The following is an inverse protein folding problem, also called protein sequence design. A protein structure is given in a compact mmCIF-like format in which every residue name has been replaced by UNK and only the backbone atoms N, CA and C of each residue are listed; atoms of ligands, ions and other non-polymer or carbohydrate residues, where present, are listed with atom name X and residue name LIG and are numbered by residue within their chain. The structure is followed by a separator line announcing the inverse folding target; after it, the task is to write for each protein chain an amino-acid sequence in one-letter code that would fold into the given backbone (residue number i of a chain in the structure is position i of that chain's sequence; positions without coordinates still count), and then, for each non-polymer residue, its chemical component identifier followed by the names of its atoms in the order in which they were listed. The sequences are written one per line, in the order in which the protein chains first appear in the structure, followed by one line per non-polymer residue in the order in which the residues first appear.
data_IF_417606509473
#
_entry.id   IF_417606509473
#
_cell.length_a   1.000
_cell.length_b   1.000
_cell.length_c   1.000
_cell.angle_alpha   90.00
_cell.angle_beta   90.00
_cell.angle_gamma   90.00
#
_symmetry.space_group_name_H-M   'P 1'
#
loop_
_entity.id
_entity.type
_entity.pdbx_description
1 polymer ?
#
# COMPACT_ATOMS: atom_id res chain seq x y z
N UNK A 1 -3.08 12.82 24.08
CA UNK A 1 -2.62 12.27 22.80
C UNK A 1 -3.18 12.87 21.61
N UNK A 2 -2.81 14.06 21.52
CA UNK A 2 -3.48 15.47 20.30
C UNK A 2 -3.56 14.54 18.96
N UNK A 3 -4.93 14.72 18.10
CA UNK A 3 -5.33 14.10 17.04
C UNK A 3 -5.82 15.29 16.22
N UNK A 4 -5.45 15.15 14.76
CA UNK A 4 -6.08 16.10 13.40
C UNK A 4 -6.82 14.87 12.57
N UNK A 5 -7.81 15.36 12.04
CA UNK A 5 -8.25 14.44 10.92
C UNK A 5 -8.67 15.38 9.51
N UNK A 6 -7.97 14.89 8.39
CA UNK A 6 -7.40 15.35 7.56
C UNK A 6 -8.57 15.24 6.21
N UNK A 7 -8.59 16.10 5.51
CA UNK A 7 -9.43 16.25 4.04
C UNK A 7 -8.26 16.64 3.12
N UNK A 8 -7.74 15.52 2.52
CA UNK A 8 -5.92 16.12 1.63
C UNK A 8 -6.57 16.35 0.15
N UNK A 9 -5.66 17.67 0.40
CA UNK A 9 -6.04 18.32 -1.23
C UNK A 9 -4.81 17.79 -1.80
N UNK A 10 -4.76 18.25 -3.10
CA UNK A 10 -3.69 17.90 -4.36
C UNK A 10 -3.79 19.66 -5.22
N UNK A 11 -2.79 19.87 -5.65
CA UNK A 11 -2.27 20.92 -6.68
C UNK A 11 -2.27 22.14 -5.62
N UNK A 12 -1.73 22.55 -4.73
CA UNK A 12 -1.04 23.69 -3.91
C UNK A 12 -2.51 23.91 -3.14
N UNK A 13 -3.72 23.64 -3.40
CA UNK A 13 -4.95 23.74 -2.21
C UNK A 13 -4.24 23.36 -0.95
N UNK A 14 -4.67 23.89 -0.28
CA UNK A 14 -4.68 23.71 1.79
C UNK A 14 -5.42 22.42 2.11
N UNK A 15 -4.44 21.61 2.79
CA UNK A 15 -5.26 20.54 3.51
C UNK A 15 -6.35 21.18 4.67
N UNK A 16 -7.21 20.68 4.46
CA UNK A 16 -8.49 21.48 5.66
C UNK A 16 -8.73 20.05 6.81
N UNK A 17 -8.16 20.59 7.63
CA UNK A 17 -8.09 19.75 9.02
C UNK A 17 -9.22 20.09 10.17
N UNK A 18 -9.51 19.43 11.07
CA UNK A 18 -10.04 19.42 11.83
C UNK A 18 -9.97 18.78 13.21
N UNK A 19 -9.58 19.79 14.23
CA UNK A 19 -8.51 19.48 15.54
C UNK A 19 -9.87 19.19 16.87
N UNK A 20 -9.50 17.75 16.84
CA UNK A 20 -11.32 17.28 18.09
C UNK A 20 -10.89 17.99 19.22
N UNK A 21 -9.86 17.95 20.21
CA UNK A 21 -9.45 18.82 21.20
C UNK A 21 -10.04 20.02 20.86
N UNK A 22 -10.00 21.05 20.24
CA UNK A 22 -10.40 22.15 19.98
C UNK A 22 -11.43 22.33 19.46
N UNK A 23 -12.06 21.40 18.71
CA UNK A 23 -13.46 21.17 18.36
C UNK A 23 -13.67 22.11 17.14
N UNK A 24 -12.32 22.60 16.12
CA UNK A 24 -12.28 23.71 15.24
C UNK A 24 -11.63 22.98 13.56
N UNK A 25 -12.17 24.00 12.64
CA UNK A 25 -11.31 23.88 11.62
C UNK A 25 -10.40 24.75 10.90
N UNK A 26 -9.31 24.30 10.94
CA UNK A 26 -7.90 25.19 9.93
C UNK A 26 -7.65 24.53 9.31
N UNK A 27 -6.88 25.02 8.27
CA UNK A 27 -6.31 24.87 6.86
C UNK A 27 -4.63 24.83 6.86
N UNK A 28 -3.98 24.03 6.25
CA UNK A 28 -2.47 24.03 6.55
C UNK A 28 -1.91 23.86 4.45
N UNK A 29 -0.40 24.25 4.58
CA UNK A 29 -0.23 24.27 3.36
C UNK A 29 0.39 22.77 3.32
N UNK A 30 0.89 22.76 4.11
CA UNK A 30 2.20 21.29 4.39
C UNK A 30 1.59 20.32 5.55
N UNK A 31 1.06 19.16 5.89
CA UNK A 31 1.58 18.30 6.71
C UNK A 31 2.71 18.23 7.55
N UNK A 32 3.27 18.66 7.09
CA UNK A 32 4.48 19.25 8.18
C UNK A 32 4.66 20.61 9.20
N UNK A 33 3.10 20.90 9.08
CA UNK A 33 2.69 21.70 9.88
C UNK A 33 2.15 21.46 11.36
N UNK A 34 2.00 20.25 11.10
CA UNK A 34 0.97 19.83 12.34
C UNK A 34 2.14 18.98 13.47
N UNK A 35 2.77 20.18 13.96
CA UNK A 35 3.97 19.07 14.88
C UNK A 35 3.38 19.27 16.37
N UNK A 36 2.42 19.59 16.62
CA UNK A 36 1.55 19.63 17.50
C UNK A 36 0.69 18.63 17.73
N UNK A 37 0.73 17.68 16.80
CA UNK A 37 -0.23 16.81 17.02
C UNK A 37 0.19 15.06 17.04
N UNK A 38 0.19 14.19 17.68
CA UNK A 38 0.54 12.94 18.09
C UNK A 38 0.32 11.75 16.91
N UNK A 39 -1.01 11.76 16.69
CA UNK A 39 -1.88 10.82 15.27
C UNK A 39 -2.24 11.93 14.60
N UNK A 40 -2.00 11.63 13.26
CA UNK A 40 -2.86 12.26 11.83
C UNK A 40 -4.15 11.12 11.29
N UNK A 41 -5.05 11.62 10.72
CA UNK A 41 -5.86 10.86 10.43
C UNK A 41 -6.19 11.69 8.83
N UNK A 42 -5.39 10.59 8.24
CA UNK A 42 -5.96 11.18 6.26
C UNK A 42 -7.05 10.35 6.13
N UNK A 43 -7.19 11.13 4.41
CA UNK A 43 -8.78 10.46 3.90
C UNK A 43 -7.81 9.21 2.79
N UNK A 44 -8.52 8.59 1.58
CA UNK A 44 -8.06 7.72 1.27
C UNK A 44 -7.09 8.08 0.20
N UNK A 45 -7.31 9.52 -0.16
CA UNK A 45 -6.02 9.75 -1.08
C UNK A 45 -4.90 10.13 -0.98
N UNK A 46 -3.65 9.26 -1.32
CA UNK A 46 -2.48 9.73 -1.02
C UNK A 46 -1.80 10.01 -2.57
N UNK A 47 -1.45 11.43 -2.81
CA UNK A 47 -0.94 11.60 -4.11
C UNK A 47 0.45 11.58 -4.14
N UNK A 48 1.58 11.54 -5.11
CA UNK A 48 2.34 11.76 -5.39
C UNK A 48 2.94 12.53 -4.63
N UNK A 49 2.73 13.45 -4.58
CA UNK A 49 3.39 15.57 -4.43
C UNK A 49 3.30 15.04 -2.56
N UNK A 50 2.28 14.07 -2.02
CA UNK A 50 2.37 13.91 -0.17
C UNK A 50 3.57 13.49 -0.24
N UNK A 51 4.25 12.72 -0.66
CA UNK A 51 5.08 10.99 0.08
C UNK A 51 6.16 12.03 0.35
N UNK A 52 6.51 12.69 0.42
CA UNK A 52 7.86 13.56 0.58
C UNK A 52 7.37 14.13 2.06
N UNK A 53 6.18 14.27 2.37
CA UNK A 53 5.48 15.30 3.24
C UNK A 53 5.34 14.07 4.39
N UNK A 54 4.40 13.54 3.74
CA UNK A 54 4.59 11.89 4.73
C UNK A 54 5.77 11.16 5.25
N UNK A 55 7.05 11.43 4.86
CA UNK A 55 8.02 10.87 4.93
C UNK A 55 8.71 11.77 6.14
N UNK A 56 8.45 13.43 6.27
CA UNK A 56 9.09 13.88 6.80
C UNK A 56 7.94 14.11 8.33
N UNK A 57 6.64 13.85 8.49
CA UNK A 57 6.13 13.84 9.89
C UNK A 57 6.36 12.80 10.22
N UNK A 58 6.45 10.97 9.56
CA UNK A 58 6.84 9.92 10.12
C UNK A 58 8.05 9.94 10.51
N UNK A 59 8.84 10.47 9.87
CA UNK A 59 10.51 10.43 10.75
C UNK A 59 10.84 11.27 11.57
N UNK A 60 9.43 12.67 11.99
CA UNK A 60 9.52 13.19 13.44
C UNK A 60 8.89 12.50 14.39
N UNK A 61 9.04 11.22 14.16
CA UNK A 61 8.18 10.43 15.01
C UNK A 61 6.10 10.41 15.09
N UNK A 62 5.81 10.81 14.26
CA UNK A 62 4.15 10.73 14.29
C UNK A 62 3.53 9.65 13.64
N UNK A 63 2.37 9.79 14.43
CA UNK A 63 1.77 8.54 13.73
C UNK A 63 1.01 8.55 12.99
N UNK A 64 1.28 8.69 11.78
CA UNK A 64 0.15 8.72 10.50
C UNK A 64 -0.78 7.40 10.05
N UNK A 65 -2.48 7.65 9.80
CA UNK A 65 -3.57 6.96 9.39
C UNK A 65 -4.05 7.53 8.43
N UNK A 66 -4.50 6.19 7.56
CA UNK A 66 -5.25 6.71 6.21
C UNK A 66 -6.21 5.45 6.28
N UNK A 67 -7.18 6.47 6.05
CA UNK A 67 -8.92 5.64 5.93
C UNK A 67 -8.99 4.79 4.48
N UNK A 68 -9.38 3.32 4.74
CA UNK A 68 -9.20 2.32 4.07
C UNK A 68 -10.24 1.98 3.37
N UNK A 69 -11.56 3.07 3.52
CA UNK A 69 -13.05 2.43 3.27
C UNK A 69 -13.50 3.41 2.15
N UNK A 70 -12.95 3.89 1.04
CA UNK A 70 -13.19 4.96 0.46
C UNK A 70 -14.97 4.90 -0.03
N UNK A 71 -14.98 3.71 -0.43
CA UNK A 71 -16.79 3.33 -1.05
C UNK A 71 -17.62 3.32 0.12
N UNK A 72 -17.54 3.74 1.18
CA UNK A 72 -18.13 3.88 2.26
C UNK A 72 -18.93 5.07 2.80
N UNK A 73 -18.05 6.05 2.16
CA UNK A 73 -18.12 7.57 2.28
C UNK A 73 -20.00 7.83 2.16
N UNK A 74 -20.54 7.58 1.12
CA UNK A 74 -22.21 7.52 0.77
C UNK A 74 -22.79 7.05 2.22
N UNK A 75 -22.48 5.94 2.71
CA UNK A 75 -23.28 5.52 3.66
C UNK A 75 -22.66 6.25 4.91
N UNK A 76 -21.57 6.29 5.15
CA UNK A 76 -20.98 7.27 6.44
C UNK A 76 -21.59 8.80 6.44
N UNK A 77 -21.61 9.61 4.92
CA UNK A 77 -22.31 10.74 4.94
C UNK A 77 -24.01 10.83 5.58
N UNK A 78 -24.50 9.49 5.10
CA UNK A 78 -25.93 9.10 5.34
C UNK A 78 -26.33 8.79 6.90
N UNK A 79 -25.39 8.24 7.53
CA UNK A 79 -25.37 7.78 8.80
C UNK A 79 -25.42 9.09 9.96
N UNK A 80 -24.34 10.21 9.25
CA UNK A 80 -23.91 11.58 10.32
C UNK A 80 -24.91 12.79 9.50
N UNK A 81 -25.97 12.24 8.80
CA UNK A 81 -26.05 14.05 8.36
C UNK A 81 -26.71 14.63 8.98
N UNK A 82 -27.33 14.59 10.59
CA UNK A 82 -27.70 15.48 10.90
C UNK A 82 -26.56 15.88 12.13
N UNK A 83 -25.53 15.33 12.48
CA UNK A 83 -24.22 15.64 13.17
C UNK A 83 -23.61 17.07 12.43
N UNK A 84 -23.39 16.21 10.65
CA UNK A 84 -22.85 17.01 9.58
C UNK A 84 -23.73 18.49 9.58
N UNK A 85 -24.61 18.33 9.10
CA UNK A 85 -25.53 19.44 9.43
C UNK A 85 -25.52 20.24 10.26
N UNK A 86 -25.61 19.95 11.53
CA UNK A 86 -25.50 21.11 12.68
C UNK A 86 -23.85 21.30 13.14
N UNK A 87 -22.77 20.77 11.97
CA UNK A 87 -21.38 21.17 12.58
C UNK A 87 -21.29 22.15 11.48
N UNK A 88 -21.21 21.87 9.99
CA UNK A 88 -20.95 22.44 9.18
C UNK A 88 -22.18 23.18 8.01
N UNK A 89 -23.25 23.52 8.72
CA UNK A 89 -24.58 23.51 7.71
C UNK A 89 -24.94 23.07 6.99
N UNK A 90 -24.43 22.22 6.35
CA UNK A 90 -25.12 21.37 5.32
C UNK A 90 -24.17 19.53 5.35
N UNK A 91 -25.35 19.21 4.47
CA UNK A 91 -25.22 17.38 4.80
C UNK A 91 -24.39 17.23 3.35
N UNK A 92 -24.23 17.94 2.39
CA UNK A 92 -23.48 17.49 1.13
C UNK A 92 -21.57 17.41 1.40
N UNK A 93 -21.44 16.81 0.16
CA UNK A 93 -20.37 16.97 0.18
C UNK A 93 -19.00 18.42 0.47
N UNK A 94 -18.16 18.46 1.75
CA UNK A 94 -17.46 19.56 1.33
C UNK A 94 -16.20 18.94 2.45
N UNK A 95 -14.59 19.30 2.03
CA UNK A 95 -13.47 19.08 2.94
C UNK A 95 -13.67 19.32 4.35
N UNK A 96 -14.44 19.80 4.72
CA UNK A 96 -14.69 20.44 6.46
C UNK A 96 -14.96 19.03 6.67
N UNK A 97 -16.31 18.90 5.34
CA UNK A 97 -17.84 17.76 5.76
C UNK A 97 -16.37 16.53 6.22
N UNK A 98 -15.71 16.32 5.37
CA UNK A 98 -15.01 14.93 4.98
C UNK A 98 -14.04 15.05 6.27
N UNK A 99 -12.99 16.02 6.60
CA UNK A 99 -12.56 15.75 7.70
C UNK A 99 -13.69 15.93 8.66
N UNK A 100 -14.20 15.99 9.27
CA UNK A 100 -15.36 15.80 10.57
C UNK A 100 -15.85 14.46 10.34
N UNK A 101 -16.00 13.87 9.12
CA UNK A 101 -16.40 12.62 9.19
C UNK A 101 -15.59 11.36 9.58
N UNK A 102 -13.99 11.61 8.96
CA UNK A 102 -12.98 10.36 9.75
C UNK A 102 -13.17 10.93 10.77
N UNK A 103 -13.47 11.78 11.56
CA UNK A 103 -13.20 11.68 13.24
C UNK A 103 -14.64 11.10 13.94
N UNK A 104 -15.93 10.84 13.37
CA UNK A 104 -17.11 10.63 13.29
C UNK A 104 -16.97 8.80 12.97
N UNK A 105 -16.22 8.66 11.89
CA UNK A 105 -15.77 7.05 11.66
C UNK A 105 -14.89 6.69 12.67
N UNK A 106 -13.74 7.38 13.23
CA UNK A 106 -13.06 7.00 14.34
C UNK A 106 -13.65 6.61 15.62
N UNK A 107 -14.05 7.72 16.54
CA UNK A 107 -15.42 7.92 17.67
C UNK A 107 -16.22 6.64 17.57
N UNK A 108 -16.58 6.32 16.63
CA UNK A 108 -17.52 4.82 16.39
C UNK A 108 -16.28 4.06 16.13
N UNK A 109 -15.76 4.07 16.02
CA UNK A 109 -14.45 2.57 15.44
C UNK A 109 -14.03 2.22 16.63
N UNK A 110 -13.97 3.31 17.89
CA UNK A 110 -13.41 3.10 19.14
C UNK A 110 -14.42 2.65 20.11
N UNK A 111 -15.43 2.92 19.91
CA UNK A 111 -16.40 1.91 20.70
C UNK A 111 -16.81 0.86 20.23
N UNK A 112 -16.49 0.07 18.95
CA UNK A 112 -16.55 -1.26 18.31
C UNK A 112 -15.07 -1.72 18.71
N UNK A 113 -14.15 -1.41 19.05
CA UNK A 113 -12.51 -1.72 19.21
C UNK A 113 -12.05 -2.09 17.80
N UNK A 114 -12.32 -1.65 17.06
CA UNK A 114 -12.09 -2.01 15.76
C UNK A 114 -11.57 -0.22 14.30
N UNK A 115 -10.76 -0.09 14.91
CA UNK A 115 -10.26 1.69 14.67
C UNK A 115 -9.13 1.02 13.03
N UNK A 116 -8.64 -0.07 13.88
CA UNK A 116 -7.63 -0.87 12.54
C UNK A 116 -8.34 -1.22 11.25
N UNK A 117 -9.77 -1.57 11.40
CA UNK A 117 -10.39 -1.67 10.26
C UNK A 117 -10.74 -0.42 9.01
N UNK A 118 -10.84 0.91 9.87
CA UNK A 118 -11.01 1.86 8.84
C UNK A 118 -9.91 2.49 8.69
N UNK A 119 -8.96 2.52 10.05
CA UNK A 119 -7.80 3.11 9.81
C UNK A 119 -6.77 2.53 9.77
N UNK A 120 -5.35 2.53 9.01
CA UNK A 120 -4.41 1.58 8.78
C UNK A 120 -3.16 2.92 8.93
N UNK A 121 -2.26 2.16 9.79
CA UNK A 121 -0.84 3.61 9.90
C UNK A 121 -0.19 2.93 8.49
N UNK A 122 0.20 4.31 8.36
CA UNK A 122 1.18 4.14 7.09
C UNK A 122 2.64 4.16 7.68
N UNK A 123 3.81 3.26 7.32
CA UNK A 123 5.05 3.24 7.78
C UNK A 123 5.73 3.97 7.27
N UNK A 124 7.35 4.45 7.12
CA UNK A 124 8.06 4.63 6.65
C UNK A 124 8.36 3.93 5.23
N UNK A 125 8.53 2.42 5.18
CA UNK A 125 8.57 1.65 4.62
C UNK A 125 7.52 1.80 3.06
N UNK A 126 6.51 2.20 3.91
CA UNK A 126 4.88 2.58 2.82
C UNK A 126 5.29 3.62 2.14
N UNK A 127 5.45 4.85 2.72
CA UNK A 127 6.26 6.17 1.95
C UNK A 127 7.57 5.99 1.38
N UNK A 128 8.15 5.48 1.39
CA UNK A 128 9.62 5.11 0.72
C UNK A 128 9.34 4.02 -0.64
N UNK A 129 8.68 3.11 -0.39
CA UNK A 129 8.34 2.22 -1.53
C UNK A 129 7.23 2.08 -1.95
N UNK A 130 5.87 2.62 -1.81
CA UNK A 130 4.72 2.64 -2.79
C UNK A 130 5.04 3.36 -4.07
N UNK A 131 5.73 4.81 -3.78
CA UNK A 131 5.69 6.10 -4.93
C UNK A 131 6.69 5.34 -5.82
N UNK A 132 7.89 4.59 -5.18
CA UNK A 132 8.63 3.61 -6.46
C UNK A 132 7.87 2.59 -7.04
N UNK A 133 7.05 1.65 -6.96
CA UNK A 133 6.30 1.00 -6.98
C UNK A 133 4.99 0.86 -7.67
N UNK A 134 4.57 2.20 -7.51
CA UNK A 134 3.44 3.13 -8.43
C UNK A 134 4.10 3.36 -9.71
N UNK A 135 5.85 4.04 -9.54
CA UNK A 135 6.26 4.29 -10.79
C UNK A 135 6.85 2.98 -11.82
N UNK A 136 7.23 1.89 -10.64
CA UNK A 136 7.52 0.56 -11.56
C UNK A 136 6.50 0.15 -12.35
N UNK A 137 5.06 -0.02 -11.48
CA UNK A 137 3.68 -0.57 -12.41
C UNK A 137 3.61 0.35 -13.90
N UNK A 138 3.58 1.91 -13.19
CA UNK A 138 3.15 2.50 -14.77
C UNK A 138 4.38 2.37 -16.47
N UNK A 139 5.53 2.24 -15.89
CA UNK A 139 6.49 2.14 -17.22
C UNK A 139 6.09 0.74 -17.08
N UNK A 140 5.96 -0.38 -16.19
CA UNK A 140 5.70 -1.39 -16.88
C UNK A 140 4.15 -2.10 -18.04
N UNK A 141 3.53 -1.06 -17.24
CA UNK A 141 2.31 -1.19 -18.34
C UNK A 141 2.71 -0.69 -19.30
N UNK A 142 3.24 0.80 -19.50
CA UNK A 142 3.67 0.89 -21.04
C UNK A 142 4.34 0.46 -21.73
N UNK A 143 5.80 -0.20 -21.22
CA UNK A 143 6.71 -1.17 -21.66
C UNK A 143 5.74 -2.82 -22.65
N UNK A 144 4.45 -2.97 -21.73
CA UNK A 144 3.99 -4.14 -22.29
C UNK A 144 2.97 -3.56 -23.36
N UNK A 145 2.50 -2.69 -23.18
CA UNK A 145 1.92 -1.76 -24.05
C UNK A 145 2.84 -1.71 -25.60
N UNK A 146 4.09 -0.93 -25.36
CA UNK A 146 5.11 -0.94 -26.54
C UNK A 146 5.18 -2.77 -27.28
N UNK A 147 5.22 -3.41 -26.27
CA UNK A 147 5.75 -4.51 -26.48
C UNK A 147 4.65 -4.97 -27.74
N UNK A 148 3.38 -4.65 -27.13
CA UNK A 148 2.11 -5.18 -27.95
C UNK A 148 2.26 -4.61 -29.33
N UNK A 149 2.74 -3.12 -29.71
CA UNK A 149 2.22 -2.83 -30.55
C UNK A 149 3.60 -3.36 -31.78
N UNK A 150 4.32 -3.84 -31.54
CA UNK A 150 5.33 -4.25 -31.85
C UNK A 150 4.81 -5.66 -32.71
N UNK A 151 3.89 -6.49 -31.95
CA UNK A 151 3.64 -7.79 -32.39
C UNK A 151 1.98 -7.30 -33.26
N UNK A 152 1.90 -5.92 -33.72
CA UNK A 152 1.26 -5.26 -35.11
C UNK A 152 2.07 -4.74 -36.09
N UNK A 153 3.39 -5.19 -36.29
CA UNK A 153 4.34 -4.37 -36.83
C UNK A 153 5.26 -3.35 -37.32
N UNK A 154 4.48 -2.89 -35.85
CA UNK A 154 5.29 -1.46 -35.63
C UNK A 154 6.49 -1.20 -35.18
N UNK A 155 7.68 -1.05 -35.94
CA UNK A 155 9.06 -0.61 -34.90
C UNK A 155 8.94 -0.31 -33.93
N UNK A 156 9.16 -0.55 -33.04
CA UNK A 156 9.20 0.16 -31.56
C UNK A 156 10.38 -0.58 -30.52
N UNK A 157 11.65 -0.70 -31.42
CA UNK A 157 12.47 -1.40 -30.28
C UNK A 157 13.87 -1.03 -29.83
N UNK A 158 14.09 0.44 -30.30
CA UNK A 158 14.15 1.55 -29.27
C UNK A 158 13.58 1.94 -28.07
N UNK A 159 12.18 1.97 -28.44
CA UNK A 159 11.70 2.43 -27.30
C UNK A 159 11.35 1.25 -26.11
N UNK A 160 11.36 0.45 -26.61
CA UNK A 160 11.05 -1.27 -25.63
C UNK A 160 12.33 -1.21 -24.95
N UNK A 161 13.67 -0.91 -25.39
CA UNK A 161 15.18 -1.00 -24.72
C UNK A 161 15.13 0.16 -23.62
N UNK A 162 14.67 1.01 -24.31
CA UNK A 162 14.58 2.54 -23.06
C UNK A 162 13.55 2.29 -21.82
N UNK A 163 12.72 1.71 -21.92
CA UNK A 163 11.68 1.67 -20.94
C UNK A 163 11.76 0.31 -20.34
N UNK A 164 12.40 -0.89 -21.06
CA UNK A 164 12.99 -2.39 -20.45
C UNK A 164 14.60 -1.57 -19.37
N UNK A 165 15.32 -0.47 -19.56
CA UNK A 165 15.97 -0.17 -18.47
C UNK A 165 15.67 0.68 -17.73
N UNK A 166 14.89 1.97 -17.62
CA UNK A 166 14.16 2.76 -17.09
C UNK A 166 12.96 1.72 -15.86
N UNK A 167 12.71 0.44 -16.35
CA UNK A 167 12.17 -0.67 -15.20
C UNK A 167 13.13 -1.37 -14.40
N UNK A 168 14.30 -1.08 -15.27
CA UNK A 168 15.41 -2.49 -14.34
C UNK A 168 15.97 -1.09 -13.22
N UNK A 169 16.09 0.37 -13.60
CA UNK A 169 16.48 0.91 -12.80
C UNK A 169 15.66 1.65 -11.83
N UNK A 170 14.49 1.53 -11.66
CA UNK A 170 13.44 1.52 -10.86
C UNK A 170 12.94 0.22 -9.86
N UNK A 171 13.81 -0.68 -10.43
CA UNK A 171 13.52 -1.99 -9.58
C UNK A 171 14.90 -2.31 -8.83
N UNK A 172 15.51 -1.92 -9.36
CA UNK A 172 17.20 -1.45 -8.21
C UNK A 172 16.73 -0.63 -7.11
N UNK A 173 16.26 0.39 -7.72
CA UNK A 173 15.88 1.43 -6.63
C UNK A 173 15.44 0.80 -5.51
N UNK A 174 14.14 0.65 -5.59
CA UNK A 174 13.29 -0.03 -5.14
C UNK A 174 13.79 -1.85 -3.81
N UNK A 175 14.85 -2.17 -4.70
CA UNK A 175 15.42 -3.20 -3.88
C UNK A 175 16.15 -2.68 -2.88
N UNK A 176 17.16 -2.08 -3.09
CA UNK A 176 18.53 -0.79 -2.10
C UNK A 176 17.08 -0.32 -1.66
N UNK A 177 16.04 0.27 -1.66
CA UNK A 177 15.25 1.16 -0.41
C UNK A 177 15.18 -0.15 0.57
N UNK A 178 14.11 -1.63 0.00
CA UNK A 178 13.24 -2.47 0.47
C UNK A 178 15.01 -3.07 1.18
N UNK A 179 16.18 -3.46 0.90
CA UNK A 179 17.28 -4.14 1.86
C UNK A 179 17.30 -2.96 3.19
N UNK A 180 17.36 -1.68 3.34
CA UNK A 180 17.85 -0.85 3.90
C UNK A 180 16.45 -0.55 4.91
N UNK A 181 15.36 -0.65 4.55
CA UNK A 181 14.09 -0.07 5.64
C UNK A 181 13.66 -1.46 6.08
N UNK A 182 13.43 -2.79 5.46
CA UNK A 182 13.05 -3.79 5.80
C UNK A 182 13.92 -4.82 6.64
N UNK A 183 13.86 -4.55 7.67
CA UNK A 183 14.96 -5.33 8.43
C UNK A 183 15.36 -7.10 8.38
N UNK A 184 14.20 -7.61 7.67
CA UNK A 184 14.09 -8.98 7.21
C UNK A 184 14.34 -9.20 5.68
N UNK A 185 14.72 -8.08 5.30
CA UNK A 185 14.28 -8.70 3.48
C UNK A 185 15.39 -9.85 3.11
N UNK A 186 16.61 -9.53 3.87
CA UNK A 186 17.63 -10.73 3.40
C UNK A 186 16.97 -11.67 3.54
N UNK A 187 17.26 -11.94 4.87
CA UNK A 187 16.63 -13.78 5.62
C UNK A 187 15.66 -13.83 5.01
N UNK A 188 14.54 -13.26 4.30
CA UNK A 188 14.03 -13.74 3.17
C UNK A 188 14.17 -13.92 2.03
N UNK A 189 15.19 -13.56 1.52
CA UNK A 189 15.43 -13.55 0.07
C UNK A 189 16.38 -14.92 0.10
N UNK A 190 17.31 -14.93 1.11
CA UNK A 190 18.22 -16.29 1.23
C UNK A 190 17.11 -17.49 1.41
N UNK A 191 15.96 -17.45 2.46
CA UNK A 191 14.40 -18.51 2.01
C UNK A 191 13.74 -19.21 1.16
N UNK A 192 14.20 -17.89 0.31
CA UNK A 192 13.60 -17.95 -1.31
C UNK A 192 14.53 -18.54 -2.62
N UNK A 193 15.76 -18.61 -2.03
CA UNK A 193 17.25 -18.93 -2.75
C UNK A 193 17.45 -17.58 -3.93
N UNK A 194 17.33 -16.67 -3.56
CA UNK A 194 17.18 -15.47 -4.13
C UNK A 194 18.75 -14.72 -3.99
N UNK A 195 19.50 -14.37 -4.84
CA UNK A 195 20.49 -13.96 -5.07
C UNK A 195 20.10 -12.22 -5.44
N UNK A 196 21.47 -11.46 -4.78
CA UNK A 196 21.01 -9.88 -4.93
C UNK A 196 20.81 -9.31 -6.50
N UNK A 197 21.92 -10.33 -6.78
CA UNK A 197 21.38 -10.16 -8.93
C UNK A 197 19.83 -10.50 -9.16
N UNK A 198 18.85 -11.07 -8.72
CA UNK A 198 17.57 -11.61 -9.10
C UNK A 198 16.97 -10.19 -8.59
N UNK A 199 16.86 -9.08 -9.44
CA UNK A 199 16.43 -7.92 -9.23
C UNK A 199 15.17 -7.78 -9.55
N UNK A 200 14.63 -8.60 -10.37
CA UNK A 200 13.11 -9.23 -10.73
C UNK A 200 12.41 -9.40 -9.40
N UNK A 201 13.08 -10.96 -8.80
CA UNK A 201 12.20 -11.65 -8.12
C UNK A 201 12.16 -10.85 -6.82
N UNK A 202 13.66 -10.07 -6.36
CA UNK A 202 13.52 -9.00 -5.28
C UNK A 202 12.53 -7.92 -5.42
N UNK A 203 12.67 -7.37 -6.38
CA UNK A 203 11.55 -6.28 -6.06
C UNK A 203 10.31 -6.70 -6.27
N UNK A 204 9.80 -7.82 -6.89
CA UNK A 204 8.90 -8.63 -6.83
C UNK A 204 8.31 -8.69 -4.70
N UNK A 205 9.09 -9.69 -4.38
CA UNK A 205 9.67 -9.72 -2.76
C UNK A 205 9.06 -8.30 -2.19
N UNK A 206 9.59 -6.79 -2.42
CA UNK A 206 9.41 -5.33 -1.84
C UNK A 206 7.74 -5.63 -2.11
N UNK A 207 7.58 -5.33 -3.27
CA UNK A 207 5.77 -5.24 -3.82
C UNK A 207 5.22 -6.00 -2.97
N UNK A 208 5.50 -7.76 -2.76
CA UNK A 208 4.54 -8.04 -2.42
C UNK A 208 4.66 -7.80 -0.32
N UNK A 209 5.50 -7.47 0.45
CA UNK A 209 5.73 -7.43 1.29
C UNK A 209 4.91 -5.64 1.89
N UNK A 210 5.27 -4.53 1.40
CA UNK A 210 4.53 -3.78 0.74
C UNK A 210 3.11 -3.95 1.45
N UNK A 211 2.27 -4.37 -0.13
CA UNK A 211 0.91 -4.61 0.00
C UNK A 211 0.35 -5.61 0.77
N UNK A 212 0.91 -6.66 1.06
CA UNK A 212 0.51 -7.78 1.96
C UNK A 212 0.85 -7.70 3.16
N UNK A 213 0.33 -7.17 3.96
CA UNK A 213 0.50 -6.81 5.44
C UNK A 213 0.25 -7.72 6.16
N UNK A 214 -0.63 -8.90 5.76
CA UNK A 214 -0.93 -10.19 6.93
C UNK A 214 -0.29 -10.88 7.06
N UNK A 215 -0.06 -11.44 7.93
CA UNK A 215 0.86 -12.35 9.01
C UNK A 215 -0.06 -13.84 8.88
N UNK A 216 -0.91 -13.67 8.45
CA UNK A 216 -1.85 -15.06 8.05
C UNK A 216 -1.87 -15.44 6.69
N UNK A 217 -1.14 -16.54 6.75
CA UNK A 217 -1.00 -17.32 5.52
C UNK A 217 -2.47 -17.29 4.65
N UNK A 218 -3.59 -18.07 5.17
CA UNK A 218 -5.39 -18.16 5.10
C UNK A 218 -5.94 -16.47 4.56
N UNK A 219 -5.13 -15.89 5.16
CA UNK A 219 -5.73 -14.24 4.72
C UNK A 219 -5.02 -13.59 3.96
N UNK A 220 -3.80 -14.00 3.37
CA UNK A 220 -3.05 -13.74 2.26
C UNK A 220 -3.29 -14.36 0.95
N UNK A 221 -3.80 -15.50 1.34
CA UNK A 221 -3.92 -16.79 0.21
C UNK A 221 -5.77 -16.14 -0.27
N UNK A 222 -6.59 -15.24 0.85
CA UNK A 222 -7.66 -14.64 0.33
C UNK A 222 -7.55 -13.38 -0.57
N UNK A 223 -6.65 -12.27 0.08
CA UNK A 223 -6.57 -10.74 -0.58
C UNK A 223 -5.65 -11.50 -1.69
N UNK A 224 -4.74 -12.49 -1.53
CA UNK A 224 -4.14 -13.00 -3.29
C UNK A 224 -5.21 -13.56 -4.60
N UNK A 225 -6.40 -13.74 -3.53
CA UNK A 225 -7.03 -14.64 -4.68
C UNK A 225 -6.80 -16.04 -5.29
N UNK A 226 -5.65 -16.44 -4.03
CA UNK A 226 -5.51 -17.81 -4.71
C UNK A 226 -6.16 -18.95 -3.26
N UNK A 227 -7.67 -18.83 -3.63
CA UNK A 227 -8.61 -20.06 -2.95
C UNK A 227 -9.08 -20.42 -4.01
N UNK A 228 -9.37 -22.11 -4.28
CA UNK A 228 -10.24 -22.51 -5.10
C UNK A 228 -11.54 -22.19 -4.85
N UNK A 229 -12.36 -21.54 -5.44
CA UNK A 229 -13.62 -20.92 -6.01
C UNK A 229 -14.62 -22.22 -6.58
N UNK A 230 -15.94 -22.24 -5.70
CA UNK A 230 -16.65 -23.47 -6.57
C UNK A 230 -17.32 -23.16 -7.27
N UNK A 231 -17.82 -23.23 -8.19
CA UNK A 231 -18.86 -23.02 -8.99
C UNK A 231 -18.42 -22.28 -10.59
N UNK A 232 -19.36 -22.22 -11.90
CA UNK A 232 -19.19 -21.49 -12.82
C UNK A 232 -18.68 -19.79 -12.28
N UNK A 233 -19.49 -19.26 -12.19
CA UNK A 233 -18.85 -18.39 -11.67
C UNK A 233 -18.32 -17.50 -10.80
N UNK A 234 -17.90 -18.77 -10.28
CA UNK A 234 -16.40 -18.23 -9.46
C UNK A 234 -15.61 -17.56 -9.46
N UNK A 235 -14.74 -16.94 -10.49
CA UNK A 235 -13.80 -16.53 -11.20
C UNK A 235 -14.30 -14.83 -11.31
N UNK A 236 -15.38 -14.76 -11.42
CA UNK A 236 -16.60 -13.58 -11.33
C UNK A 236 -16.37 -13.05 -10.34
N UNK A 237 -16.26 -14.00 -9.04
CA UNK A 237 -17.07 -13.14 -7.85
C UNK A 237 -15.19 -13.43 -7.30
N UNK A 238 -14.35 -13.29 -7.36
CA UNK A 238 -12.49 -13.33 -6.96
C UNK A 238 -12.85 -12.07 -6.56
N UNK A 239 -12.53 -11.24 -5.35
CA UNK A 239 -12.43 -9.94 -4.94
C UNK A 239 -10.88 -10.67 -4.67
N UNK A 240 -9.56 -9.54 -5.45
CA UNK A 240 -8.70 -10.00 -5.53
C UNK A 240 -7.86 -8.67 -5.55
N UNK A 241 -6.53 -8.37 -4.97
CA UNK A 241 -5.62 -7.46 -5.11
C UNK A 241 -4.61 -7.57 -6.55
N UNK A 242 -5.04 -7.17 -7.44
CA UNK A 242 -4.64 -7.43 -9.05
C UNK A 242 -3.17 -7.16 -8.78
N UNK A 243 -2.95 -6.03 -8.25
CA UNK A 243 -1.37 -5.31 -7.84
C UNK A 243 -0.92 -5.68 -7.17
N UNK A 244 -1.05 -6.88 -5.71
CA UNK A 244 -0.15 -7.54 -5.01
C UNK A 244 -0.27 -9.26 -5.68
N UNK A 245 -0.92 -9.54 -6.75
CA UNK A 245 -0.97 -10.24 -7.08
C UNK A 245 0.22 -10.59 -8.35
N UNK A 246 0.44 -9.27 -8.81
CA UNK A 246 1.26 -8.75 -9.95
C UNK A 246 2.75 -9.14 -9.16
N UNK A 247 3.13 -8.82 -8.14
CA UNK A 247 4.29 -8.73 -7.52
C UNK A 247 4.18 -10.09 -7.04
N UNK A 248 3.70 -11.28 -6.70
CA UNK A 248 3.96 -12.31 -6.52
C UNK A 248 4.65 -13.42 -7.25
N UNK A 249 3.42 -12.80 -8.65
CA UNK A 249 3.89 -13.47 -9.64
C UNK A 249 5.34 -13.25 -10.82
N UNK A 250 5.48 -11.73 -10.12
CA UNK A 250 6.85 -11.91 -10.41
C UNK A 250 8.35 -12.14 -9.98
N UNK A 251 7.69 -12.46 -8.33
CA UNK A 251 8.59 -13.29 -7.68
C UNK A 251 8.72 -14.52 -7.93
N UNK A 252 7.61 -15.30 -8.31
CA UNK A 252 7.31 -16.49 -8.32
C UNK A 252 7.88 -16.53 -9.70
N UNK A 253 7.84 -16.13 -10.54
CA UNK A 253 8.79 -16.30 -12.15
C UNK A 253 10.21 -16.36 -12.41
N UNK A 254 10.82 -15.95 -11.02
CA UNK A 254 12.30 -15.37 -11.09
C UNK A 254 12.61 -16.86 -10.46
N UNK A 255 11.93 -17.33 -9.54
CA UNK A 255 12.06 -18.19 -8.62
C UNK A 255 12.14 -19.78 -9.77
N UNK A 256 10.91 -19.86 -10.59
CA UNK A 256 10.80 -20.84 -11.48
C UNK A 256 12.08 -20.82 -12.76
N UNK A 257 12.53 -19.61 -13.03
CA UNK A 257 12.72 -19.37 -13.92
C UNK A 257 14.40 -20.10 -13.75
N UNK A 258 14.95 -19.51 -12.42
CA UNK A 258 16.32 -20.04 -12.02
C UNK A 258 16.17 -21.62 -12.03
N UNK A 259 15.23 -22.37 -11.63
CA UNK A 259 15.00 -23.43 -11.58
C UNK A 259 15.12 -24.18 -13.03
N UNK A 260 15.20 -23.68 -14.29
CA UNK A 260 14.87 -23.99 -15.41
C UNK A 260 13.51 -24.02 -16.07
N UNK A 261 12.44 -23.80 -14.79
CA UNK A 261 10.92 -24.34 -15.51
C UNK A 261 10.69 -23.08 -16.33
N UNK A 262 11.02 -22.59 -17.12
CA UNK A 262 10.42 -21.88 -18.42
C UNK A 262 9.08 -21.62 -18.80
N UNK A 263 8.77 -21.66 -18.12
CA UNK A 263 6.64 -21.88 -17.98
C UNK A 263 6.00 -20.54 -16.75
N UNK A 264 4.90 -20.41 -17.08
CA UNK A 264 3.90 -19.23 -16.32
C UNK A 264 3.76 -20.17 -14.88
N UNK A 265 3.48 -19.44 -14.11
CA UNK A 265 3.58 -19.93 -12.59
C UNK A 265 1.93 -20.29 -12.45
N UNK A 266 2.04 -21.35 -12.11
CA UNK A 266 0.78 -22.05 -11.91
C UNK A 266 0.25 -21.98 -10.54
N UNK A 267 -1.07 -22.01 -10.30
CA UNK A 267 -1.30 -21.68 -8.81
C UNK A 267 -1.08 -22.45 -7.41
N UNK A 268 -0.35 -23.20 -7.52
CA UNK A 268 0.32 -24.21 -6.71
C UNK A 268 1.88 -23.47 -6.51
N UNK A 269 2.49 -22.94 -7.31
CA UNK A 269 3.33 -22.22 -7.71
C UNK A 269 3.57 -20.70 -6.49
N UNK A 270 2.34 -20.42 -7.09
CA UNK A 270 2.10 -19.04 -6.59
C UNK A 270 1.88 -19.61 -4.71
N UNK A 271 1.00 -20.46 -4.74
CA UNK A 271 0.79 -20.86 -2.86
C UNK A 271 2.38 -21.56 -2.65
N UNK A 272 3.19 -22.22 -2.86
CA UNK A 272 4.49 -22.41 -2.37
C UNK A 272 5.30 -21.05 -1.93
N UNK A 273 5.14 -20.50 -2.87
CA UNK A 273 6.36 -19.32 -2.34
C UNK A 273 5.71 -18.33 -1.37
N UNK A 274 4.29 -17.79 -1.65
CA UNK A 274 3.57 -17.45 -0.65
C UNK A 274 3.91 -17.89 0.58
N UNK A 275 3.74 -19.09 0.70
CA UNK A 275 3.55 -20.34 2.02
C UNK A 275 5.28 -19.22 2.73
N UNK A 276 6.04 -20.09 1.78
CA UNK A 276 7.69 -19.48 2.44
C UNK A 276 7.88 -18.01 2.84
N UNK A 277 7.38 -16.88 2.23
CA UNK A 277 7.63 -15.26 2.78
C UNK A 277 6.63 -15.29 3.99
N UNK A 278 5.19 -15.89 3.81
CA UNK A 278 4.35 -15.56 5.35
C UNK A 278 5.22 -16.50 6.31
N UNK A 279 5.83 -17.42 6.48
CA UNK A 279 6.06 -18.44 7.46
C UNK A 279 7.39 -17.61 8.01
N UNK A 280 8.75 -17.23 6.99
CA UNK A 280 9.66 -16.74 7.20
C UNK A 280 9.17 -15.11 8.03
N UNK A 281 8.31 -15.08 7.52
CA UNK A 281 8.02 -13.24 8.33
C UNK A 281 7.64 -13.92 9.41
N UNK A 282 6.84 -14.64 9.71
CA UNK A 282 6.27 -15.00 11.57
C UNK A 282 7.59 -15.68 12.19
N UNK A 283 8.46 -16.04 11.39
CA UNK A 283 9.50 -16.69 12.44
C UNK A 283 10.25 -15.43 12.73
N UNK A 284 10.87 -14.36 12.07
CA UNK A 284 11.43 -13.77 12.09
C UNK A 284 10.48 -12.42 12.73
N UNK A 285 9.18 -12.34 12.73
CA UNK A 285 8.52 -11.30 13.35
C UNK A 285 8.88 -11.85 15.11
N UNK A 286 8.98 -13.31 15.18
CA UNK A 286 8.71 -14.04 16.50
C UNK A 286 10.25 -13.60 17.17
N UNK A 287 11.12 -13.93 16.53
CA UNK A 287 12.59 -13.97 17.03
C UNK A 287 12.91 -12.21 18.00
N UNK A 288 12.23 -11.89 16.52
CA UNK A 288 12.53 -10.03 17.47
C UNK A 288 11.77 -9.93 18.36
N UNK A 289 10.80 -10.34 18.41
CA UNK A 289 10.25 -10.13 20.12
C UNK A 289 10.46 -10.44 20.65
N UNK A 290 11.43 -11.78 20.82
CA UNK A 290 12.78 -12.58 21.57
C UNK A 290 13.38 -11.78 22.02
N UNK A 291 14.18 -10.94 21.18
CA UNK A 291 15.07 -10.58 21.14
C UNK A 291 14.90 -8.66 21.78
N UNK A 292 13.71 -8.65 22.05
CA UNK A 292 13.13 -6.79 22.79
C UNK A 292 13.53 -5.66 21.83
N UNK A 293 13.35 -6.12 20.63
CA UNK A 293 12.84 -5.25 20.08
C UNK A 293 11.48 -4.59 19.69
N UNK A 294 10.86 -3.49 19.95
CA UNK A 294 9.82 -2.86 20.12
C UNK A 294 9.43 -2.89 18.51
N UNK A 295 8.05 -2.72 17.75
CA UNK A 295 7.62 -2.37 16.41
C UNK A 295 7.50 -1.25 16.57
#
# INVERSE_FOLDING_TARGET
MSKVFIDIAWNSKKHVCYDTDRDLFFEVDSLAELKDYDEIYLDNSLFPDMWQQLREVISNGKNVYYFTRPWKWKEIRKRFKDELKAKIGKASKTDKGDAFLLWKVYELSLIKNNTHRYFRPLTIVDVELRPLLMREEMLYRNLQRVRNASIIGVDVESDAKILEKKVEEVRREIVDRAVRLIPTFIDITECLGLDLDDVNGLAGLAGLLVYNKSTSYRKSVKYLGLYKAKGRDAWRIKKYSSKTQRYLTMLTNTILWRNGEYRPPRYRDLRRVLRVVVESRKQMGLARRELGYKP
#
